data_IF_672236436164
#
_entry.id   IF_672236436164
#
_cell.length_a   1.000
_cell.length_b   1.000
_cell.length_c   1.000
_cell.angle_alpha   90.00
_cell.angle_beta   90.00
_cell.angle_gamma   90.00
#
_symmetry.space_group_name_H-M   'P 1'
#
loop_
_entity.id
_entity.type
_entity.pdbx_description
1 polymer ?
#
# COMPACT_ATOMS: atom_id res chain seq x y z
N UNK A 1 16.96 -14.13 7.15
CA UNK A 1 16.98 -12.29 6.75
C UNK A 1 15.88 -11.78 6.14
N UNK A 2 15.35 -10.01 6.18
CA UNK A 2 14.51 -9.78 6.11
C UNK A 2 15.35 -9.88 4.57
N UNK A 3 14.06 -9.44 3.57
CA UNK A 3 13.93 -9.12 2.02
C UNK A 3 14.65 -7.78 1.72
N UNK A 4 16.60 -7.85 1.65
CA UNK A 4 17.07 -7.24 1.36
C UNK A 4 16.65 -5.94 0.39
N UNK A 5 15.27 -5.67 -0.06
CA UNK A 5 14.98 -5.38 -0.89
C UNK A 5 13.16 -4.53 -0.52
N UNK A 6 12.73 -3.65 -0.96
CA UNK A 6 11.23 -2.99 -0.81
C UNK A 6 10.78 -2.55 -1.70
N UNK A 7 9.95 -2.64 -2.01
CA UNK A 7 8.82 -1.67 -3.03
C UNK A 7 8.66 -0.16 -2.42
N UNK A 8 8.44 0.03 -3.90
CA UNK A 8 8.20 1.55 -3.88
C UNK A 8 7.07 2.04 -4.85
N UNK A 9 5.96 2.71 -4.54
CA UNK A 9 5.36 3.31 -5.74
C UNK A 9 4.90 4.92 -6.28
N UNK A 10 5.05 5.21 -7.16
CA UNK A 10 4.92 6.63 -8.03
C UNK A 10 3.51 6.24 -8.01
N UNK A 11 2.28 6.95 -7.58
CA UNK A 11 0.66 6.70 -7.74
C UNK A 11 0.72 7.56 -9.05
N UNK A 12 0.73 9.03 -9.19
CA UNK A 12 0.78 9.62 -10.41
C UNK A 12 1.42 8.91 -11.88
N UNK A 13 2.49 8.35 -12.08
CA UNK A 13 2.85 7.48 -12.72
C UNK A 13 2.53 6.19 -12.92
N UNK A 14 1.85 5.71 -11.98
CA UNK A 14 1.20 4.09 -12.28
C UNK A 14 2.37 2.98 -12.00
N UNK A 15 3.62 3.22 -11.18
CA UNK A 15 5.06 2.42 -11.77
C UNK A 15 4.89 2.01 -9.87
N UNK A 16 5.74 0.99 -10.19
CA UNK A 16 6.48 0.24 -8.75
C UNK A 16 7.85 0.27 -9.10
N UNK A 17 8.96 0.49 -8.14
CA UNK A 17 10.48 0.56 -8.13
C UNK A 17 10.97 -0.74 -6.79
N UNK A 18 11.18 -1.62 -7.07
CA UNK A 18 12.22 -2.36 -6.12
C UNK A 18 13.66 -1.81 -5.89
N UNK A 19 13.86 -1.58 -4.72
CA UNK A 19 14.85 -0.88 -4.09
C UNK A 19 15.07 -1.13 -2.97
N UNK A 20 16.70 -1.06 -2.68
CA UNK A 20 17.30 -1.18 -0.59
C UNK A 20 15.81 -0.70 0.26
N UNK A 21 16.11 -0.89 1.22
CA UNK A 21 15.43 -0.15 2.48
C UNK A 21 16.03 1.03 2.73
N UNK A 22 15.71 2.56 2.90
CA UNK A 22 15.96 3.14 3.57
C UNK A 22 16.98 2.83 4.59
N UNK A 23 18.21 3.63 4.92
CA UNK A 23 19.23 3.42 5.36
C UNK A 23 18.55 5.12 6.12
N UNK A 24 19.19 5.33 7.08
CA UNK A 24 19.03 6.45 8.07
C UNK A 24 19.28 7.79 7.58
N UNK A 25 20.21 7.39 6.37
CA UNK A 25 20.80 8.48 5.81
C UNK A 25 20.08 8.56 4.34
N UNK A 26 19.26 8.05 3.92
CA UNK A 26 18.35 7.62 2.60
C UNK A 26 17.49 8.96 2.38
N UNK A 27 17.89 9.64 1.38
CA UNK A 27 16.70 10.80 0.81
C UNK A 27 15.37 10.38 0.71
N UNK A 28 14.63 11.45 0.52
CA UNK A 28 13.22 11.17 -0.31
C UNK A 28 13.27 10.69 -1.70
N UNK A 29 13.49 9.70 -1.80
CA UNK A 29 13.40 8.83 -3.06
C UNK A 29 12.18 9.39 -3.85
N UNK A 30 12.75 9.93 -4.83
CA UNK A 30 11.80 10.74 -6.47
C UNK A 30 11.86 9.80 -7.56
N UNK A 31 10.59 9.61 -8.19
CA UNK A 31 10.56 9.09 -9.26
C UNK A 31 11.11 9.40 -10.53
N UNK A 32 11.86 8.68 -11.02
CA UNK A 32 12.43 8.67 -12.39
C UNK A 32 11.96 9.52 -13.57
N UNK A 33 10.78 9.64 -13.38
CA UNK A 33 9.59 9.69 -14.74
C UNK A 33 9.14 11.09 -14.61
N UNK A 34 8.68 10.99 -13.12
CA UNK A 34 8.04 13.00 -12.85
C UNK A 34 8.95 13.24 -11.88
N UNK A 35 9.71 13.23 -11.33
CA UNK A 35 10.28 13.85 -9.99
C UNK A 35 9.27 13.70 -8.70
N UNK A 36 8.50 13.24 -9.24
CA UNK A 36 6.97 12.94 -7.71
C UNK A 36 7.90 12.17 -6.46
N UNK A 37 7.21 12.14 -5.30
CA UNK A 37 7.41 11.42 -4.41
C UNK A 37 7.33 9.94 -4.30
N UNK A 38 8.39 9.24 -4.09
CA UNK A 38 8.24 7.65 -4.23
C UNK A 38 7.25 6.86 -2.68
N UNK A 39 6.66 6.37 -2.69
CA UNK A 39 5.92 5.85 -1.73
C UNK A 39 6.32 4.83 -0.75
N UNK A 40 7.31 4.72 -0.13
CA UNK A 40 7.59 3.24 0.44
C UNK A 40 6.19 2.16 0.40
N UNK A 41 6.32 0.95 0.04
CA UNK A 41 4.81 0.24 0.11
C UNK A 41 5.29 -1.01 1.11
N UNK A 42 6.46 -1.40 0.65
CA UNK A 42 6.68 -2.47 1.65
C UNK A 42 7.29 -3.77 1.08
N UNK A 43 7.61 -4.81 1.57
CA UNK A 43 8.38 -6.08 0.60
C UNK A 43 7.64 -7.02 0.43
N UNK A 44 6.56 -7.19 0.51
CA UNK A 44 5.82 -8.38 0.29
C UNK A 44 4.63 -7.21 -0.89
N UNK A 45 4.85 -6.37 -0.97
CA UNK A 45 3.80 -5.70 -2.29
C UNK A 45 3.73 -6.27 -3.96
N UNK A 46 2.67 -6.64 -4.32
CA UNK A 46 2.81 -7.00 -5.58
C UNK A 46 1.93 -5.76 -6.58
N UNK A 47 2.73 -5.53 -7.43
CA UNK A 47 2.21 -4.21 -7.93
C UNK A 47 1.08 -4.53 -9.20
N UNK A 48 -0.33 -3.71 -8.71
CA UNK A 48 -1.00 -3.77 -10.18
C UNK A 48 -0.50 -3.67 -11.50
N UNK A 49 -1.59 -4.34 -12.55
CA UNK A 49 -1.37 -3.91 -13.59
C UNK A 49 -1.15 -2.12 -13.98
N UNK A 50 -0.40 -1.38 -15.03
CA UNK A 50 -0.49 -0.26 -14.78
C UNK A 50 -1.55 0.24 -15.39
N UNK A 51 -2.51 -0.70 -15.88
CA UNK A 51 -3.47 0.14 -17.11
C UNK A 51 -4.64 -0.08 -15.90
N UNK A 52 -4.70 -1.04 -14.87
CA UNK A 52 -5.74 -1.22 -13.74
C UNK A 52 -5.97 0.11 -13.05
N UNK A 53 -6.43 1.19 -13.06
CA UNK A 53 -6.66 2.39 -12.71
C UNK A 53 -7.70 2.14 -11.44
N UNK A 54 -8.67 1.02 -11.68
CA UNK A 54 -8.98 0.62 -10.04
C UNK A 54 -8.21 0.35 -8.91
N UNK A 55 -7.29 -0.55 -9.28
CA UNK A 55 -6.45 -1.37 -8.64
C UNK A 55 -5.02 0.16 -8.16
N UNK A 56 -4.89 0.65 -8.77
CA UNK A 56 -4.33 2.08 -8.59
C UNK A 56 -4.94 3.01 -7.60
N UNK A 57 -6.23 2.98 -7.77
CA UNK A 57 -7.22 4.04 -6.73
C UNK A 57 -7.10 2.96 -5.36
N UNK A 58 -7.30 2.05 -5.35
CA UNK A 58 -7.35 1.42 -4.58
C UNK A 58 -5.98 1.63 -3.43
N UNK A 59 -4.99 1.55 -3.94
CA UNK A 59 -3.69 1.25 -3.57
C UNK A 59 -3.29 2.53 -3.14
N UNK A 60 -3.61 3.84 -3.54
CA UNK A 60 -3.61 5.32 -3.21
C UNK A 60 -4.17 5.30 -2.13
N UNK A 61 -5.55 4.59 -1.68
CA UNK A 61 -6.74 5.12 -0.46
C UNK A 61 -5.57 4.10 0.57
N UNK A 62 -5.51 2.83 0.15
CA UNK A 62 -4.92 1.98 1.33
C UNK A 62 -3.37 3.08 2.15
N UNK A 63 -2.66 3.47 0.93
CA UNK A 63 -1.10 4.26 1.17
C UNK A 63 -1.63 5.40 2.06
N UNK A 64 -2.45 6.05 1.52
CA UNK A 64 -3.16 7.32 2.51
C UNK A 64 -3.69 6.84 4.32
N UNK A 65 -4.21 6.26 3.96
CA UNK A 65 -4.68 5.60 5.40
C UNK A 65 -3.51 5.02 6.42
N UNK A 66 -2.19 4.70 5.61
CA UNK A 66 -1.22 4.30 6.39
C UNK A 66 -0.52 2.63 6.36
N UNK A 67 -1.93 2.19 5.55
CA UNK A 67 -1.70 0.80 5.40
C UNK A 67 -0.07 0.19 4.85
N UNK A 68 0.60 -0.27 4.80
CA UNK A 68 1.99 -1.06 4.19
C UNK A 68 1.43 -2.16 3.88
N UNK A 69 2.52 -2.76 3.69
CA UNK A 69 2.55 -4.19 2.80
C UNK A 69 4.17 -4.92 2.96
N UNK A 70 4.29 -5.42 4.45
CA UNK A 70 5.34 -5.77 5.17
C UNK A 70 5.45 -7.53 5.00
N UNK A 71 6.53 -7.98 4.33
CA UNK A 71 6.49 -9.32 5.30
C UNK A 71 6.62 -9.79 6.26
N UNK A 72 5.97 -9.99 7.39
CA UNK A 72 5.76 -10.37 8.45
C UNK A 72 5.93 -12.08 8.25
N UNK A 73 6.63 -12.51 9.53
CA UNK A 73 7.09 -13.96 9.48
C UNK A 73 6.47 -14.58 9.69
N UNK A 74 5.02 -14.48 10.39
CA UNK A 74 3.89 -15.07 11.14
C UNK A 74 2.36 -15.03 10.37
N UNK A 75 1.94 -14.08 9.37
CA UNK A 75 0.51 -14.37 9.20
C UNK A 75 0.29 -14.27 7.46
N UNK A 76 1.68 -13.81 7.00
CA UNK A 76 1.42 -13.66 5.66
C UNK A 76 1.29 -12.08 5.61
N UNK A 77 0.20 -11.31 3.83
CA UNK A 77 0.17 -9.89 4.12
C UNK A 77 -0.93 -10.05 5.17
N UNK A 78 -1.88 -10.66 5.52
CA UNK A 78 -3.29 -9.90 5.63
C UNK A 78 -3.88 -10.22 4.82
N UNK A 79 -5.41 -10.09 4.89
CA UNK A 79 -6.40 -9.49 3.66
C UNK A 79 -5.68 -8.07 3.33
N UNK A 80 -5.98 -8.19 2.16
CA UNK A 80 -5.68 -7.05 1.36
C UNK A 80 -7.02 -6.48 0.75
N UNK A 81 -7.61 -5.21 0.60
CA UNK A 81 -8.50 -4.96 -0.54
C UNK A 81 -8.08 -4.86 -1.23
N UNK A 82 -9.00 -5.34 -2.86
CA UNK A 82 -8.25 -5.42 -4.57
C UNK A 82 -9.13 -4.44 -4.99
N UNK A 83 -10.01 -4.26 -4.56
CA UNK A 83 -11.52 -3.46 -5.47
C UNK A 83 -11.79 -1.93 -4.60
N UNK A 84 -11.90 -0.56 -5.22
CA UNK A 84 -12.91 -0.09 -4.59
C UNK A 84 -13.96 0.04 -4.08
N UNK A 85 -14.83 -1.44 -4.01
CA UNK A 85 -15.81 -1.53 -3.47
C UNK A 85 -15.09 -2.02 -2.23
N UNK A 86 -14.71 -2.79 -2.11
CA UNK A 86 -14.36 -3.26 -0.95
C UNK A 86 -13.41 -2.24 0.06
N UNK A 87 -13.06 -1.30 -0.27
CA UNK A 87 -12.36 -0.18 0.47
C UNK A 87 -13.20 0.61 1.20
N UNK A 88 -14.88 0.76 0.07
CA UNK A 88 -15.90 1.60 0.45
C UNK A 88 -16.61 0.94 1.43
N UNK A 89 -16.85 -0.63 1.48
CA UNK A 89 -17.55 -1.15 2.58
C UNK A 89 -16.73 -1.27 4.00
N UNK A 90 -15.41 -0.97 3.89
CA UNK A 90 -14.26 -1.15 5.43
C UNK A 90 -14.28 0.77 5.60
N UNK A 91 -14.19 1.20 4.83
CA UNK A 91 -14.17 3.00 4.88
C UNK A 91 -15.75 3.27 5.70
N UNK A 92 -16.90 2.77 5.09
CA UNK A 92 -18.17 2.87 5.35
C UNK A 92 -18.05 2.40 6.89
N UNK A 93 -17.78 1.06 7.43
CA UNK A 93 -18.01 0.00 8.65
C UNK A 93 -16.69 1.17 9.43
N UNK A 94 -15.71 1.75 8.99
CA UNK A 94 -14.99 3.20 10.06
C UNK A 94 -15.81 3.72 10.63
N UNK A 95 -16.56 4.43 9.51
CA UNK A 95 -16.95 5.66 9.93
C UNK A 95 -18.53 5.21 10.83
N UNK A 96 -19.30 4.16 10.85
CA UNK A 96 -19.99 3.32 11.86
C UNK A 96 -19.56 3.54 13.22
N UNK A 97 -18.51 2.91 12.86
CA UNK A 97 -17.70 2.15 14.35
C UNK A 97 -17.52 2.99 14.87
N UNK A 98 -16.58 3.84 14.32
CA UNK A 98 -15.59 4.62 14.73
C UNK A 98 -14.23 4.02 14.42
N UNK A 99 -14.12 3.05 14.41
CA UNK A 99 -12.51 2.31 14.07
C UNK A 99 -12.11 3.16 12.66
N UNK A 100 -10.60 3.16 13.61
CA UNK A 100 -9.73 3.53 12.88
C UNK A 100 -9.68 3.28 11.05
N UNK A 101 -9.40 4.19 10.06
CA UNK A 101 -9.36 3.19 9.08
C UNK A 101 -8.31 2.33 8.49
N UNK A 102 -7.10 2.80 9.22
CA UNK A 102 -5.73 1.55 8.84
C UNK A 102 -6.18 0.21 9.14
N UNK A 103 -7.14 0.06 10.13
CA UNK A 103 -7.54 -1.31 10.81
C UNK A 103 -8.74 -1.79 9.77
N UNK A 104 -9.90 -0.71 10.05
CA UNK A 104 -11.08 -1.53 8.95
C UNK A 104 -10.72 -1.77 7.48
N UNK A 105 -9.64 -1.26 7.05
CA UNK A 105 -8.93 -1.33 5.65
C UNK A 105 -8.37 -2.72 5.77
N UNK A 106 -7.95 -3.51 6.48
CA UNK A 106 -7.50 -4.97 6.62
C UNK A 106 -8.09 -6.15 7.34
N UNK A 107 -9.43 -5.58 7.23
CA UNK A 107 -10.03 -6.54 8.00
C UNK A 107 -10.92 -7.56 7.11
N UNK A 108 -10.42 -8.77 6.83
CA UNK A 108 -10.66 -9.78 6.03
C UNK A 108 -12.58 -9.80 6.09
N UNK A 109 -12.93 -9.93 7.56
CA UNK A 109 -14.63 -9.74 7.38
C UNK A 109 -14.68 -8.99 8.69
N UNK A 110 -16.27 -7.57 7.70
CA UNK A 110 -16.62 -7.24 7.73
C UNK A 110 -18.04 -7.52 9.02
N UNK A 111 -18.79 -7.14 10.10
CA UNK A 111 -19.44 -8.23 10.59
C UNK A 111 -21.00 -7.23 9.98
#
# INVERSE_FOLDING_TARGET
MPPGKTSYVCLPCRVSYKRHRPGPYDHDRVCPRCAGALVHVGSAFAAPKRRDAAAWRTLSVLLHAGVRFHAGCSDGPGYRPRTVREVRERMSHARTTGEPFAEALIRDELP
#
